data_IF_278249465551
#
_entry.id   IF_278249465551
#
_cell.length_a   1.000
_cell.length_b   1.000
_cell.length_c   1.000
_cell.angle_alpha   90.00
_cell.angle_beta   90.00
_cell.angle_gamma   90.00
#
_symmetry.space_group_name_H-M   'P 1'
#
loop_
_entity.id
_entity.type
_entity.pdbx_description
1 polymer ?
#
# COMPACT_ATOMS: atom_id res chain seq x y z
N UNK A 1 11.92 -14.15 -3.11
CA UNK A 1 10.86 -14.53 -2.44
C UNK A 1 10.28 -14.73 -3.77
N UNK A 2 9.27 -15.64 -3.57
CA UNK A 2 8.44 -16.60 -4.54
C UNK A 2 7.00 -15.85 -4.16
N UNK A 3 6.64 -14.95 -5.60
CA UNK A 3 5.79 -14.42 -5.69
C UNK A 3 3.97 -14.68 -5.52
N UNK A 4 4.32 -16.31 -5.82
CA UNK A 4 3.20 -17.47 -6.16
C UNK A 4 2.60 -17.08 -4.60
N UNK A 5 3.30 -17.39 -3.44
CA UNK A 5 2.56 -17.32 -2.18
C UNK A 5 1.81 -16.09 -1.91
N UNK A 6 2.11 -14.44 -2.89
CA UNK A 6 1.05 -13.29 -2.80
C UNK A 6 -0.50 -13.84 -3.56
N UNK A 7 -0.50 -14.84 -4.30
CA UNK A 7 -1.26 -15.14 -5.38
C UNK A 7 -2.91 -14.65 -4.79
N UNK A 8 -3.55 -15.32 -3.61
CA UNK A 8 -4.24 -14.81 -3.08
C UNK A 8 -4.77 -13.65 -2.35
N UNK A 9 -3.66 -12.87 -1.59
CA UNK A 9 -3.34 -11.97 -1.45
C UNK A 9 -3.67 -10.62 -2.36
N UNK A 10 -2.87 -10.91 -3.88
CA UNK A 10 -3.06 -10.10 -5.38
C UNK A 10 -4.59 -10.55 -5.53
N UNK A 11 -5.14 -11.28 -5.52
CA UNK A 11 -6.85 -11.33 -5.56
C UNK A 11 -7.77 -10.62 -5.17
N UNK A 12 -6.98 -10.69 -3.65
CA UNK A 12 -8.12 -10.08 -2.71
C UNK A 12 -7.92 -8.37 -3.00
N UNK A 13 -6.63 -8.07 -3.28
CA UNK A 13 -6.24 -6.64 -3.59
C UNK A 13 -6.97 -5.89 -4.89
N UNK A 14 -7.37 -6.85 -6.19
CA UNK A 14 -8.16 -6.86 -7.44
C UNK A 14 -9.27 -6.53 -6.78
N UNK A 15 -9.91 -7.33 -6.02
CA UNK A 15 -11.31 -7.18 -5.63
C UNK A 15 -11.36 -6.13 -5.11
N UNK A 16 -11.28 -6.02 -4.08
CA UNK A 16 -11.75 -4.75 -2.66
C UNK A 16 -10.77 -3.46 -3.04
N UNK A 17 -9.82 -3.47 -3.48
CA UNK A 17 -9.17 -1.98 -3.41
C UNK A 17 -9.40 -1.14 -3.91
N UNK A 18 -10.28 -1.64 -5.47
CA UNK A 18 -10.99 -0.31 -5.54
C UNK A 18 -12.18 0.40 -4.72
N UNK A 19 -12.93 -0.51 -4.46
CA UNK A 19 -13.86 0.27 -3.25
C UNK A 19 -13.67 1.02 -1.91
N UNK A 20 -12.66 0.46 -1.67
CA UNK A 20 -11.88 1.32 -0.47
C UNK A 20 -11.20 2.56 -1.05
N UNK A 21 -10.34 2.78 -2.03
CA UNK A 21 -10.08 4.13 -2.81
C UNK A 21 -11.29 5.02 -3.34
N UNK A 22 -12.70 4.15 -4.11
CA UNK A 22 -13.61 4.87 -3.92
C UNK A 22 -14.02 5.64 -2.70
N UNK A 23 -14.19 5.07 -1.75
CA UNK A 23 -14.69 5.73 -0.17
C UNK A 23 -13.72 6.88 0.26
N UNK A 24 -12.23 6.86 -0.24
CA UNK A 24 -11.05 7.70 0.29
C UNK A 24 -11.18 8.81 -0.81
N UNK A 25 -11.86 8.69 -1.99
CA UNK A 25 -11.91 9.66 -2.98
C UNK A 25 -12.93 10.28 -2.60
N UNK A 26 -13.97 9.58 -2.29
CA UNK A 26 -15.12 10.28 -2.24
C UNK A 26 -15.37 11.42 -0.90
N UNK A 27 -14.52 10.96 -0.09
CA UNK A 27 -14.51 11.82 1.00
C UNK A 27 -13.06 13.22 0.49
N UNK A 28 -12.36 12.51 -0.07
CA UNK A 28 -11.92 13.64 -0.22
C UNK A 28 -12.13 14.41 -2.06
N UNK A 29 -13.01 14.75 -2.00
CA UNK A 29 -14.07 15.05 -3.45
C UNK A 29 -13.36 16.70 -3.79
N UNK A 30 -13.66 17.02 -2.67
CA UNK A 30 -13.58 18.82 -2.80
C UNK A 30 -12.31 18.88 -2.65
N UNK A 31 -11.37 17.99 -2.79
CA UNK A 31 -9.53 18.61 -2.71
C UNK A 31 -9.07 18.76 -4.38
N UNK A 32 -7.41 19.11 -3.83
CA UNK A 32 -7.15 19.13 -5.41
C UNK A 32 -6.09 17.93 -5.49
N UNK A 33 -5.62 17.24 -4.16
CA UNK A 33 -5.14 15.95 -4.38
C UNK A 33 -5.16 15.39 -3.31
N UNK A 34 -4.75 14.07 -2.84
CA UNK A 34 -4.93 12.69 -2.35
C UNK A 34 -3.43 12.03 -2.03
N UNK A 35 -2.89 11.99 -1.16
CA UNK A 35 -2.11 11.51 -0.82
C UNK A 35 -2.09 10.15 -0.10
N UNK A 36 -2.26 8.73 -0.62
CA UNK A 36 -2.80 7.10 -0.11
C UNK A 36 -1.64 6.66 0.53
N UNK A 37 -1.42 6.27 1.62
CA UNK A 37 -0.67 4.94 1.91
C UNK A 37 -0.79 3.80 2.26
N UNK A 38 -0.39 2.67 1.86
CA UNK A 38 -0.10 1.32 2.21
C UNK A 38 0.87 0.98 3.52
N UNK A 39 0.52 1.16 4.76
CA UNK A 39 1.53 1.56 6.10
C UNK A 39 1.15 0.00 6.59
N UNK A 40 2.23 -0.88 6.77
CA UNK A 40 2.30 -2.03 7.50
C UNK A 40 3.15 -1.59 8.95
N UNK A 41 2.95 -2.52 9.88
CA UNK A 41 4.24 -3.02 10.89
C UNK A 41 5.33 -3.38 10.17
N UNK A 42 6.23 -3.53 11.45
CA UNK A 42 7.76 -3.48 10.64
C UNK A 42 7.51 -5.30 10.57
N UNK A 43 6.74 -5.72 11.48
CA UNK A 43 7.11 -7.27 11.08
C UNK A 43 6.01 -8.27 10.32
N UNK A 44 5.34 -7.26 9.52
CA UNK A 44 4.04 -7.48 8.84
C UNK A 44 2.51 -7.81 9.34
N UNK A 45 2.91 -7.99 10.95
CA UNK A 45 1.81 -8.15 11.04
C UNK A 45 0.47 -7.29 11.61
N UNK A 46 0.36 -6.39 10.68
CA UNK A 46 -0.36 -4.78 10.47
C UNK A 46 -0.75 -4.69 9.46
N UNK A 47 -2.07 -4.13 8.55
CA UNK A 47 -1.61 -3.15 7.13
C UNK A 47 -2.60 -3.02 7.21
N UNK A 48 -2.51 -1.33 6.76
CA UNK A 48 -3.74 -0.53 6.68
C UNK A 48 -3.54 0.43 5.79
N UNK A 49 -4.28 1.58 5.25
CA UNK A 49 -4.57 2.44 4.76
C UNK A 49 -4.67 4.01 5.17
N UNK A 50 -4.12 4.69 4.98
CA UNK A 50 -3.44 5.92 5.66
C UNK A 50 -3.62 6.88 4.31
N UNK A 51 -4.63 8.23 4.55
CA UNK A 51 -4.62 9.26 3.60
C UNK A 51 -4.49 10.74 4.10
N UNK A 52 -3.82 11.47 3.43
CA UNK A 52 -4.13 13.05 3.28
C UNK A 52 -4.04 13.90 2.28
N UNK A 53 -4.67 14.94 2.23
CA UNK A 53 -5.26 16.13 1.29
C UNK A 53 -3.94 16.90 0.70
N UNK A 54 -2.50 16.74 1.54
CA UNK A 54 -1.09 17.07 0.97
C UNK A 54 -0.64 16.01 -0.42
N UNK A 55 0.37 16.13 -0.92
CA UNK A 55 1.23 15.54 -1.02
C UNK A 55 2.71 14.79 -0.55
N UNK A 56 2.64 15.88 0.59
CA UNK A 56 3.37 15.14 1.50
C UNK A 56 3.72 13.85 2.55
N UNK A 57 4.21 13.16 1.75
CA UNK A 57 4.69 11.69 2.57
C UNK A 57 4.85 11.09 3.48
N UNK A 58 6.23 12.30 3.77
CA UNK A 58 7.18 12.42 4.71
C UNK A 58 7.09 12.01 6.73
N UNK A 59 5.82 12.95 6.55
CA UNK A 59 4.89 13.02 7.92
C UNK A 59 3.74 12.08 8.17
N UNK A 60 3.59 10.60 6.96
CA UNK A 60 2.70 10.19 7.00
C UNK A 60 2.04 9.38 8.17
N UNK A 61 2.86 9.37 9.64
CA UNK A 61 2.67 9.08 10.69
C UNK A 61 1.73 9.64 11.73
N UNK A 62 2.02 11.17 11.21
CA UNK A 62 0.71 12.28 11.67
C UNK A 62 -0.25 12.69 11.18
N UNK A 63 -0.53 11.82 9.68
CA UNK A 63 -2.12 11.57 9.46
C UNK A 63 -3.45 10.83 10.83
N UNK A 64 -4.23 11.44 10.42
CA UNK A 64 -5.67 11.36 11.29
C UNK A 64 -6.47 10.44 10.11
N UNK A 65 -6.25 10.30 9.00
CA UNK A 65 -7.72 9.37 8.28
C UNK A 65 -6.58 7.56 8.25
N UNK A 66 -7.50 7.10 8.16
CA UNK A 66 -6.45 5.79 8.31
C UNK A 66 -8.05 4.68 8.10
N UNK A 67 -7.85 3.63 7.61
CA UNK A 67 -8.46 2.03 7.20
C UNK A 67 -7.79 1.02 7.21
N UNK A 68 -8.48 0.36 7.95
CA UNK A 68 -8.09 -0.83 8.30
C UNK A 68 -8.32 -2.22 7.43
N UNK A 69 -8.57 -2.47 6.26
CA UNK A 69 -9.51 -3.01 5.69
C UNK A 69 -9.00 -4.74 5.46
N UNK A 70 -9.99 -5.83 6.25
CA UNK A 70 -9.97 -6.96 5.79
C UNK A 70 -8.76 -7.65 5.27
N UNK A 71 -8.86 -7.38 3.91
CA UNK A 71 -8.22 -7.51 2.69
C UNK A 71 -6.49 -7.53 2.77
N UNK A 72 -6.22 -6.43 3.50
CA UNK A 72 -4.94 -6.33 3.39
C UNK A 72 -4.51 -6.74 5.01
N UNK A 73 -4.75 -7.01 5.50
CA UNK A 73 -3.98 -7.79 7.33
C UNK A 73 -4.57 -9.05 7.05
N UNK A 74 -5.30 -10.17 6.86
CA UNK A 74 -5.13 -11.16 7.57
C UNK A 74 -4.48 -12.13 6.04
N UNK A 75 -4.79 -11.70 4.87
CA UNK A 75 -3.76 -13.08 4.16
C UNK A 75 -2.21 -12.39 3.92
N UNK A 76 -1.81 -10.95 4.20
CA UNK A 76 -0.56 -10.87 4.75
C UNK A 76 -0.15 -11.65 5.75
N UNK A 77 -1.14 -11.81 7.05
CA UNK A 77 -0.63 -12.41 7.93
C UNK A 77 -0.59 -14.10 7.42
N UNK A 78 -1.10 -14.35 7.11
CA UNK A 78 -1.77 -15.67 6.44
C UNK A 78 0.37 -16.18 5.82
N UNK A 79 0.62 -15.74 5.12
CA UNK A 79 1.72 -14.99 4.25
C UNK A 79 3.23 -15.17 4.99
N UNK A 80 2.90 -14.14 5.94
CA UNK A 80 4.14 -14.02 7.04
C UNK A 80 4.68 -15.40 7.88
N UNK A 81 3.09 -15.99 8.59
CA UNK A 81 3.32 -17.42 8.87
C UNK A 81 3.76 -18.53 8.33
N UNK A 82 3.53 -18.46 7.06
CA UNK A 82 3.92 -19.99 5.83
C UNK A 82 5.35 -19.73 5.39
N UNK A 83 5.94 -18.50 6.00
CA UNK A 83 7.50 -18.07 5.52
C UNK A 83 8.22 -18.58 7.01
N UNK A 84 8.37 -19.63 7.62
CA UNK A 84 8.98 -20.23 8.53
C UNK A 84 10.70 -19.86 8.86
N UNK A 85 11.19 -19.77 7.40
CA UNK A 85 12.37 -19.65 7.25
C UNK A 85 12.82 -17.94 7.32
N UNK A 86 12.28 -17.17 7.52
CA UNK A 86 12.11 -15.37 7.76
C UNK A 86 12.27 -15.02 8.93
N UNK A 87 13.43 -14.10 9.51
CA UNK A 87 13.08 -13.76 10.89
C UNK A 87 12.35 -12.15 10.39
N UNK A 88 11.13 -11.82 10.81
CA UNK A 88 10.54 -10.94 10.15
C UNK A 88 10.90 -9.70 11.18
N UNK A 89 11.46 -9.91 12.54
CA UNK A 89 11.93 -9.59 13.90
C UNK A 89 12.85 -8.64 13.53
N UNK A 90 13.91 -8.63 12.71
CA UNK A 90 15.05 -8.22 12.79
C UNK A 90 15.29 -7.87 10.67
N UNK A 91 16.08 -6.84 10.70
CA UNK A 91 16.51 -6.30 9.33
C UNK A 91 17.39 -7.83 8.75
N UNK A 92 17.19 -7.77 7.21
CA UNK A 92 17.82 -8.93 6.69
C UNK A 92 17.46 -8.99 5.08
N UNK A 93 17.87 -9.80 4.18
CA UNK A 93 17.72 -9.72 2.88
C UNK A 93 16.19 -10.18 2.72
N UNK A 94 16.14 -11.36 3.11
CA UNK A 94 14.95 -11.91 3.17
C UNK A 94 13.48 -11.53 3.24
N UNK A 95 13.61 -10.67 4.53
CA UNK A 95 12.83 -9.89 4.98
C UNK A 95 12.69 -8.27 4.06
N UNK A 96 13.72 -7.72 3.41
CA UNK A 96 13.70 -6.97 2.65
C UNK A 96 12.96 -7.51 1.15
N UNK A 97 13.73 -8.47 0.59
CA UNK A 97 13.21 -9.37 -0.34
C UNK A 97 11.53 -9.63 -0.47
N UNK A 98 10.80 -10.11 1.28
CA UNK A 98 9.28 -10.03 1.22
C UNK A 98 8.29 -9.02 0.49
N UNK A 99 8.94 -7.54 1.32
CA UNK A 99 8.76 -6.11 1.07
C UNK A 99 9.06 -5.64 -0.09
N UNK A 100 9.88 -6.41 -0.72
CA UNK A 100 10.05 -5.42 -3.07
C UNK A 100 8.89 -7.16 -3.49
N UNK A 101 8.55 -7.70 -2.64
CA UNK A 101 7.49 -8.59 -3.41
C UNK A 101 6.33 -7.90 -2.99
N UNK A 102 5.87 -7.50 -1.95
CA UNK A 102 4.62 -6.70 -1.10
C UNK A 102 4.16 -5.55 -2.00
N UNK A 103 5.62 -4.92 -2.39
CA UNK A 103 5.41 -3.81 -3.56
C UNK A 103 5.16 -3.88 -4.86
N UNK A 104 6.05 -4.79 -5.53
CA UNK A 104 5.36 -5.65 -6.82
C UNK A 104 3.87 -5.92 -6.84
N UNK A 105 3.27 -6.61 -5.95
CA UNK A 105 2.14 -6.80 -5.83
C UNK A 105 0.83 -5.52 -5.84
N UNK A 106 1.60 -4.98 -4.85
CA UNK A 106 0.66 -3.55 -4.69
C UNK A 106 0.90 -2.43 -5.79
N UNK A 107 1.97 -2.47 -6.81
CA UNK A 107 2.11 -1.46 -7.77
C UNK A 107 0.97 -1.89 -8.97
N UNK A 108 0.92 -3.54 -9.04
CA UNK A 108 0.24 -4.26 -9.94
C UNK A 108 -1.15 -4.01 -10.51
N UNK A 109 -1.81 -3.79 -8.45
CA UNK A 109 -3.37 -3.91 -8.51
C UNK A 109 -3.43 -2.19 -8.56
N UNK A 110 -2.50 -1.44 -8.15
CA UNK A 110 -2.55 0.38 -8.25
C UNK A 110 -3.11 0.88 -9.77
N UNK A 111 -2.11 0.27 -10.35
CA UNK A 111 -2.38 0.23 -11.95
C UNK A 111 -3.39 -0.90 -12.67
N UNK A 112 -3.85 -1.50 -11.78
CA UNK A 112 -5.00 -2.24 -12.94
C UNK A 112 -6.12 -1.60 -12.22
N UNK A 113 -6.23 -0.28 -11.24
CA UNK A 113 -7.51 0.21 -10.93
C UNK A 113 -7.62 1.30 -12.39
N UNK A 114 -9.06 1.32 -12.64
CA UNK A 114 -9.55 1.57 -13.90
C UNK A 114 -9.36 3.21 -13.49
N UNK A 115 -9.02 4.08 -14.58
CA UNK A 115 -9.07 5.76 -14.72
C UNK A 115 -10.45 6.50 -14.02
N UNK A 116 -11.35 5.88 -14.93
CA UNK A 116 -12.92 5.84 -14.59
C UNK A 116 -12.93 6.24 -12.88
N UNK A 117 -12.35 5.56 -11.75
CA UNK A 117 -12.84 5.42 -10.59
C UNK A 117 -12.66 6.89 -10.11
N UNK A 118 -11.15 7.50 -10.81
CA UNK A 118 -10.74 8.83 -10.27
C UNK A 118 -11.79 9.89 -11.17
N UNK A 119 -11.87 9.83 -12.39
CA UNK A 119 -12.65 10.87 -12.61
C UNK A 119 -14.28 11.35 -12.21
N UNK A 120 -14.30 9.90 -11.88
CA UNK A 120 -15.83 9.91 -11.27
C UNK A 120 -15.84 11.29 -9.83
N UNK A 121 -14.83 11.40 -9.31
CA UNK A 121 -14.32 12.10 -8.02
C UNK A 121 -13.36 13.50 -8.58
N UNK A 122 -13.51 13.70 -9.98
CA UNK A 122 -13.15 15.01 -10.02
C UNK A 122 -11.48 15.27 -9.84
N UNK A 123 -10.73 14.02 -9.72
CA UNK A 123 -9.54 13.44 -9.92
C UNK A 123 -9.72 12.94 -11.27
N UNK A 124 -7.72 13.35 -11.57
CA UNK A 124 -7.01 12.69 -12.36
C UNK A 124 -6.15 11.88 -11.47
N UNK A 125 -5.91 10.33 -12.49
CA UNK A 125 -4.83 9.28 -11.58
C UNK A 125 -3.62 10.60 -11.09
N UNK A 126 -2.59 10.91 -11.85
CA UNK A 126 -1.60 11.79 -10.95
C UNK A 126 -1.80 12.95 -10.17
N UNK A 127 -3.11 13.08 -9.84
CA UNK A 127 -3.65 14.09 -9.00
C UNK A 127 -3.60 13.50 -7.29
N UNK A 128 -3.43 11.59 -7.54
CA UNK A 128 -3.31 10.78 -6.53
C UNK A 128 -1.83 10.86 -5.96
N UNK A 129 -1.77 11.00 -5.10
CA UNK A 129 0.45 9.90 -5.00
C UNK A 129 -0.20 8.80 -3.78
N UNK A 130 0.17 7.86 -4.57
CA UNK A 130 0.08 6.61 -3.72
C UNK A 130 2.11 6.46 -3.36
N UNK A 131 1.43 5.46 -2.32
CA UNK A 131 2.91 4.79 -1.48
C UNK A 131 2.62 4.00 -0.57
N UNK A 132 3.98 3.36 -0.13
CA UNK A 132 3.52 1.91 0.62
C UNK A 132 5.09 2.58 1.83
N UNK A 133 4.70 2.33 3.61
CA UNK A 133 5.99 2.42 3.83
C UNK A 133 5.24 1.28 5.23
N UNK A 134 6.33 1.07 5.83
CA UNK A 134 6.56 0.56 7.43
C UNK A 134 6.22 1.56 8.16
N UNK A 135 5.15 1.64 9.54
CA UNK A 135 5.23 2.46 10.75
C UNK A 135 5.92 3.17 11.11
N UNK A 136 7.11 2.04 11.55
CA UNK A 136 8.25 2.18 12.14
C UNK A 136 9.40 1.28 11.50
N UNK A 137 10.77 1.14 12.05
CA UNK A 137 11.94 0.60 11.49
C UNK A 137 12.27 0.42 10.57
N UNK A 138 13.30 -0.44 10.10
CA UNK A 138 14.33 -0.61 9.46
C UNK A 138 14.40 -0.41 8.16
N UNK A 139 13.16 -0.57 7.12
CA UNK A 139 12.73 -0.35 6.15
C UNK A 139 12.00 0.65 5.78
N UNK A 140 11.72 1.41 6.59
CA UNK A 140 10.45 2.29 6.53
C UNK A 140 11.00 3.35 6.00
N UNK A 141 11.86 4.20 5.64
CA UNK A 141 12.23 5.20 4.36
C UNK A 141 12.54 3.86 2.90
N UNK A 142 13.12 3.54 3.44
CA UNK A 142 13.24 2.42 2.13
C UNK A 142 12.32 1.96 1.42
N UNK A 143 11.20 1.71 1.94
CA UNK A 143 10.24 1.21 1.40
C UNK A 143 9.09 2.28 0.67
N UNK A 144 9.11 3.63 1.82
CA UNK A 144 8.91 4.43 1.17
C UNK A 144 9.55 5.48 -0.09
N UNK A 145 10.11 5.53 0.00
CA UNK A 145 11.24 6.09 -1.24
C UNK A 145 11.12 5.07 -2.64
N UNK A 146 11.11 4.24 -2.55
CA UNK A 146 10.94 2.88 -3.39
C UNK A 146 9.49 2.84 -4.11
N UNK A 147 8.57 2.80 -2.93
CA UNK A 147 7.24 2.88 -3.16
C UNK A 147 6.51 4.08 -4.15
N UNK A 148 6.76 5.28 -3.64
CA UNK A 148 6.47 6.33 -4.37
C UNK A 148 6.99 6.51 -6.15
N UNK A 149 8.02 6.00 -6.01
CA UNK A 149 8.50 6.30 -7.75
C UNK A 149 7.87 4.85 -7.96
N UNK A 150 7.46 3.81 -7.51
CA UNK A 150 6.96 2.86 -8.59
C UNK A 150 5.78 2.58 -8.60
N UNK A 151 4.52 3.22 -7.90
CA UNK A 151 3.25 3.44 -7.89
C UNK A 151 2.91 4.24 -9.02
N UNK A 152 3.44 5.32 -9.00
CA UNK A 152 3.23 6.72 -9.65
C UNK A 152 3.80 6.76 -11.09
N UNK A 153 4.63 5.95 -11.26
CA UNK A 153 5.32 5.81 -12.95
C UNK A 153 3.79 5.15 -13.81
N UNK A 154 3.31 5.84 -14.70
CA UNK A 154 2.70 5.77 -15.84
C UNK A 154 2.96 3.68 -16.43
N UNK A 155 1.41 3.41 -16.46
CA UNK A 155 0.80 1.94 -16.71
C UNK A 155 2.22 1.89 -17.83
#
# INVERSE_FOLDING_TARGET
>A
MDITKFEKFSQQCSEYLPKEIEKILNDAKDEKTCAIGFITTDDFYGFYLAWDYSKDIYEFFEWKNGLSPAFLYQPLVDIVESCDEIDFCGPSEEKWDFGQTLLSVLDKNIKEIPDELFHKYNFKREDILFFASMSNGDYMNKMLSISEVMFNTSK
#
